data_IF_549235395252
#
_entry.id   IF_549235395252
#
_cell.length_a   1.000
_cell.length_b   1.000
_cell.length_c   1.000
_cell.angle_alpha   90.00
_cell.angle_beta   90.00
_cell.angle_gamma   90.00
#
_symmetry.space_group_name_H-M   'P 1'
#
loop_
_entity.id
_entity.type
_entity.pdbx_description
1 polymer ?
#
# COMPACT_ATOMS: atom_id res chain seq x y z
N UNK A 1 12.51 6.62 1.57
CA UNK A 1 11.39 7.25 0.75
C UNK A 1 11.96 8.18 -0.27
N UNK A 2 11.42 8.53 -1.10
CA UNK A 2 11.65 9.30 -2.18
C UNK A 2 10.63 10.20 -3.03
N UNK A 3 9.79 9.70 -2.30
CA UNK A 3 8.36 10.48 -3.13
C UNK A 3 7.56 10.63 -1.68
N UNK A 4 6.73 12.44 -1.65
CA UNK A 4 5.59 12.59 -1.12
C UNK A 4 4.29 11.66 -2.02
N UNK A 5 3.63 11.60 -0.70
CA UNK A 5 2.44 10.79 -1.55
C UNK A 5 1.34 11.64 -1.79
N UNK A 6 0.25 11.40 -1.95
CA UNK A 6 -1.16 12.00 -1.56
C UNK A 6 -1.55 12.54 -0.80
N UNK A 7 -2.14 13.77 -1.06
CA UNK A 7 -2.68 14.74 0.36
C UNK A 7 -1.67 15.43 1.09
N UNK A 8 -0.19 15.27 0.36
CA UNK A 8 1.06 16.42 0.83
C UNK A 8 0.64 17.23 1.28
N UNK A 9 1.00 18.52 2.34
CA UNK A 9 0.92 20.08 1.95
C UNK A 9 2.19 20.32 0.86
N UNK A 10 1.76 20.93 0.13
CA UNK A 10 2.61 21.47 -0.81
C UNK A 10 3.71 22.02 -0.46
N UNK A 11 3.46 22.84 0.68
CA UNK A 11 4.67 23.47 1.20
C UNK A 11 6.01 22.65 1.70
N UNK A 12 5.51 21.17 1.82
CA UNK A 12 6.59 19.94 1.73
C UNK A 12 7.60 19.28 1.15
N UNK A 13 7.26 19.93 -0.12
CA UNK A 13 7.45 19.25 -1.41
C UNK A 13 7.97 20.52 -2.36
N UNK A 14 6.72 21.76 -2.49
CA UNK A 14 7.39 22.98 -3.30
C UNK A 14 8.60 24.19 -2.55
N UNK A 15 9.24 23.15 -1.79
CA UNK A 15 10.63 23.70 -1.33
C UNK A 15 11.49 24.31 -2.14
N UNK A 16 11.86 25.72 -3.14
CA UNK A 16 12.77 25.31 -3.43
C UNK A 16 14.31 25.27 -3.09
N UNK A 17 14.72 25.18 -2.29
CA UNK A 17 15.86 25.11 -1.07
C UNK A 17 16.14 23.22 -1.52
N UNK A 18 15.12 22.33 -1.38
CA UNK A 18 14.82 21.08 -1.00
C UNK A 18 13.85 20.57 -1.60
N UNK A 19 13.32 20.40 -3.18
CA UNK A 19 12.12 20.02 -3.90
C UNK A 19 12.42 18.69 -3.65
N UNK A 20 12.02 17.87 -3.58
CA UNK A 20 11.00 16.15 -3.24
C UNK A 20 10.38 15.92 -4.19
N UNK A 21 10.76 14.86 -5.30
CA UNK A 21 9.90 14.21 -5.80
C UNK A 21 8.12 14.28 -5.37
N UNK A 22 6.81 14.37 -5.94
CA UNK A 22 5.79 14.14 -5.30
C UNK A 22 4.45 13.44 -6.61
N UNK A 23 3.45 12.98 -5.52
CA UNK A 23 2.54 13.10 -6.11
C UNK A 23 1.09 13.74 -6.00
N UNK A 24 -0.14 14.27 -6.88
CA UNK A 24 -0.74 15.46 -6.04
C UNK A 24 -2.27 14.01 -6.23
N UNK A 25 -3.32 15.41 -5.04
CA UNK A 25 -4.40 14.71 -5.19
C UNK A 25 -5.41 15.90 -5.60
N UNK A 26 -6.41 15.39 -7.12
CA UNK A 26 -7.42 16.28 -6.90
C UNK A 26 -8.12 15.97 -7.35
N UNK A 27 -8.86 16.52 -6.17
CA UNK A 27 -10.70 15.99 -5.64
C UNK A 27 -11.19 17.02 -4.99
N UNK A 28 -12.80 16.79 -4.97
CA UNK A 28 -13.40 17.36 -4.43
C UNK A 28 -14.89 18.27 -5.07
N UNK A 29 -15.43 18.47 -5.25
CA UNK A 29 -16.74 18.89 -6.02
C UNK A 29 -16.86 18.47 -7.54
N UNK A 30 -17.35 17.17 -8.18
CA UNK A 30 -17.39 17.23 -9.40
C UNK A 30 -19.34 16.92 -9.40
N UNK A 31 -19.87 17.26 -10.28
CA UNK A 31 -21.31 17.52 -10.84
C UNK A 31 -21.20 15.98 -10.16
N UNK A 32 -21.82 14.74 -9.50
CA UNK A 32 -22.34 13.87 -9.00
C UNK A 32 -23.92 13.23 -8.74
N UNK A 33 -24.28 12.34 -9.52
CA UNK A 33 -25.52 11.40 -8.97
C UNK A 33 -25.51 10.62 -7.63
N UNK A 34 -25.87 11.38 -6.60
CA UNK A 34 -26.85 11.00 -5.33
C UNK A 34 -27.48 9.96 -5.32
N UNK A 35 -27.47 8.80 -4.44
CA UNK A 35 -28.31 7.71 -5.30
C UNK A 35 -28.61 6.74 -3.33
N UNK A 36 -29.62 6.83 -3.32
CA UNK A 36 -29.83 5.78 -1.92
C UNK A 36 -30.09 4.42 -1.94
N UNK A 37 -28.64 4.42 -1.62
CA UNK A 37 -28.26 2.82 -2.06
C UNK A 37 -28.53 2.21 -0.49
N UNK A 38 -29.18 0.72 0.06
CA UNK A 38 -28.84 0.33 1.31
C UNK A 38 -28.80 0.75 2.42
N UNK A 39 -29.57 1.48 2.60
CA UNK A 39 -29.63 2.64 3.84
C UNK A 39 -28.78 4.27 3.96
N UNK A 40 -28.07 3.90 2.80
CA UNK A 40 -26.97 5.03 2.83
C UNK A 40 -27.15 5.98 1.71
N UNK A 41 -26.72 7.12 1.30
CA UNK A 41 -26.37 7.65 0.41
C UNK A 41 -24.66 7.78 -0.48
N UNK A 42 -25.20 7.20 -1.47
CA UNK A 42 -23.59 7.07 -2.44
C UNK A 42 -23.55 8.34 -3.10
N UNK A 43 -22.81 8.68 -3.63
CA UNK A 43 -22.60 9.72 -4.72
C UNK A 43 -21.28 8.68 -5.83
N UNK A 44 -21.73 9.22 -7.03
CA UNK A 44 -20.78 8.84 -7.93
C UNK A 44 -20.69 9.86 -8.89
N UNK A 45 -19.21 10.71 -9.59
CA UNK A 45 -19.03 11.25 -10.77
C UNK A 45 -20.30 11.31 -11.92
N UNK A 46 -21.04 12.25 -11.92
CA UNK A 46 -21.74 12.28 -13.70
C UNK A 46 -21.01 12.44 -14.52
N UNK A 47 -20.04 11.53 -15.49
CA UNK A 47 -19.72 12.35 -16.92
C UNK A 47 -20.45 12.81 -18.04
N UNK A 48 -21.99 12.31 -17.68
CA UNK A 48 -22.68 12.90 -18.21
C UNK A 48 -23.40 14.17 -17.83
N UNK A 49 -23.49 14.44 -17.14
CA UNK A 49 -23.92 16.02 -16.80
C UNK A 49 -22.93 16.87 -17.68
N UNK A 50 -23.88 17.74 -18.23
CA UNK A 50 -23.31 18.87 -19.10
C UNK A 50 -21.99 20.04 -18.66
N UNK A 51 -22.46 19.79 -17.22
CA UNK A 51 -21.27 20.46 -16.67
C UNK A 51 -19.55 19.81 -16.28
N UNK A 52 -19.79 18.56 -16.31
CA UNK A 52 -18.89 18.11 -15.85
C UNK A 52 -17.71 17.94 -16.23
N UNK A 53 -17.26 17.70 -18.00
CA UNK A 53 -15.88 18.04 -18.07
C UNK A 53 -15.33 20.06 -18.04
N UNK A 54 -16.55 20.45 -17.74
CA UNK A 54 -15.60 22.05 -17.58
C UNK A 54 -15.24 22.09 -16.47
N UNK A 55 -16.19 21.29 -15.05
CA UNK A 55 -15.64 21.04 -13.67
C UNK A 55 -13.99 20.47 -13.73
N UNK A 56 -13.63 19.64 -14.22
CA UNK A 56 -12.92 18.51 -13.99
C UNK A 56 -11.57 19.39 -14.47
N UNK A 57 -11.84 20.02 -15.94
CA UNK A 57 -10.61 20.97 -16.65
C UNK A 57 -10.45 21.84 -15.54
N UNK A 58 -11.10 22.40 -15.06
CA UNK A 58 -11.16 24.04 -14.44
C UNK A 58 -10.31 23.04 -13.21
N UNK A 59 -10.70 21.95 -12.32
CA UNK A 59 -10.08 21.43 -11.19
C UNK A 59 -8.79 21.11 -11.59
N UNK A 60 -8.58 20.85 -12.83
CA UNK A 60 -6.85 20.50 -12.68
C UNK A 60 -5.91 22.07 -13.28
N UNK A 61 -6.51 22.65 -14.49
CA UNK A 61 -5.61 23.72 -14.15
C UNK A 61 -5.70 24.89 -13.22
N UNK A 62 -6.43 24.42 -12.27
CA UNK A 62 -6.33 25.58 -11.00
C UNK A 62 -4.80 24.56 -10.45
N UNK A 63 -4.63 23.67 -10.50
CA UNK A 63 -2.97 22.67 -10.10
C UNK A 63 -2.28 22.79 -11.10
N UNK A 64 -2.64 23.82 -12.14
CA UNK A 64 -1.12 23.76 -13.01
C UNK A 64 0.00 23.92 -12.85
N UNK A 65 0.30 24.70 -12.19
CA UNK A 65 1.93 25.06 -11.80
C UNK A 65 2.41 24.36 -11.07
N UNK A 66 1.73 23.52 -9.88
CA UNK A 66 2.14 22.19 -9.75
C UNK A 66 2.49 20.91 -10.04
N UNK A 67 1.19 20.88 -11.28
CA UNK A 67 0.96 19.51 -12.54
C UNK A 67 2.71 20.13 -13.31
N UNK A 68 2.58 20.95 -13.72
CA UNK A 68 3.74 21.45 -14.53
C UNK A 68 5.80 21.35 -14.07
N UNK A 69 5.86 21.40 -13.01
CA UNK A 69 6.73 20.95 -11.92
C UNK A 69 7.88 19.70 -12.56
N UNK A 70 8.93 19.94 -12.80
CA UNK A 70 9.56 18.91 -12.77
C UNK A 70 9.61 17.75 -11.67
N UNK A 71 9.33 17.71 -10.61
CA UNK A 71 9.19 17.14 -9.45
C UNK A 71 8.09 16.55 -9.55
N UNK A 72 6.51 16.83 -10.06
CA UNK A 72 5.54 16.27 -9.97
C UNK A 72 5.82 15.10 -10.72
N UNK A 73 5.38 14.08 -10.17
CA UNK A 73 5.52 12.76 -11.01
C UNK A 73 3.82 12.91 -11.94
N UNK A 74 2.94 12.72 -11.05
CA UNK A 74 1.75 12.95 -11.70
C UNK A 74 0.67 13.45 -10.53
N UNK A 75 -0.98 12.55 -10.98
CA UNK A 75 -1.86 13.64 -9.95
C UNK A 75 -3.23 12.03 -9.60
N UNK A 76 -3.49 11.65 -8.70
CA UNK A 76 -4.40 10.98 -8.45
C UNK A 76 -5.73 12.31 -8.70
N UNK A 77 -6.81 11.37 -9.22
CA UNK A 77 -8.62 12.37 -9.48
C UNK A 77 -9.10 11.81 -9.23
N UNK A 78 -9.79 12.32 -7.69
CA UNK A 78 -10.59 11.65 -6.48
C UNK A 78 -9.88 10.40 -5.62
N UNK A 79 -10.65 9.71 -5.28
CA UNK A 79 -10.26 8.70 -4.40
C UNK A 79 -11.31 7.41 -4.20
N UNK A 80 -11.10 6.45 -4.43
CA UNK A 80 -11.67 5.13 -4.30
C UNK A 80 -13.21 5.19 -4.27
N UNK A 81 -13.56 5.53 -5.57
CA UNK A 81 -15.36 5.22 -6.26
C UNK A 81 -15.72 3.90 -5.88
N UNK A 82 -17.00 3.92 -5.02
CA UNK A 82 -17.32 2.81 -4.12
C UNK A 82 -18.73 2.14 -5.47
N UNK A 83 -17.34 1.79 -6.43
CA UNK A 83 -19.03 1.05 -7.50
C UNK A 83 -19.41 0.21 -6.43
N UNK A 84 -18.87 -1.04 -5.99
CA UNK A 84 -19.77 -2.01 -5.43
C UNK A 84 -19.40 -1.71 -3.68
N UNK A 85 -20.70 -2.54 -3.13
CA UNK A 85 -21.08 -3.02 -1.69
C UNK A 85 -19.23 -3.42 -1.07
N UNK A 86 -18.88 -2.92 0.04
CA UNK A 86 -17.47 -3.50 0.65
C UNK A 86 -17.65 -5.68 1.21
N UNK A 87 -19.09 -5.74 1.06
CA UNK A 87 -19.45 -7.37 1.43
C UNK A 87 -20.12 -7.83 0.50
N UNK A 88 -19.65 -7.52 -0.74
CA UNK A 88 -19.60 -8.45 -1.46
C UNK A 88 -20.95 -8.31 -2.48
N UNK A 89 -22.47 -7.58 -2.26
CA UNK A 89 -23.27 -7.92 -2.58
C UNK A 89 -23.38 -7.12 -4.27
N UNK A 90 -23.72 -7.75 -4.81
CA UNK A 90 -23.43 -7.77 -6.43
C UNK A 90 -24.15 -7.43 -7.55
N UNK A 91 -25.00 -6.10 -7.59
CA UNK A 91 -25.61 -6.04 -8.89
C UNK A 91 -25.30 -4.25 -9.15
N UNK A 92 -25.25 -3.98 -10.10
CA UNK A 92 -24.65 -2.77 -10.63
C UNK A 92 -25.03 -1.53 -10.56
N UNK A 93 -24.53 -0.97 -9.31
CA UNK A 93 -24.81 0.14 -8.71
C UNK A 93 -24.77 1.14 -9.25
N UNK A 94 -23.55 1.29 -10.32
CA UNK A 94 -23.82 3.04 -11.15
C UNK A 94 -24.79 2.47 -12.33
N UNK A 95 -25.54 1.57 -12.90
CA UNK A 95 -26.33 1.71 -13.82
C UNK A 95 -27.75 1.56 -12.40
N UNK A 96 -28.05 1.14 -11.69
CA UNK A 96 -28.64 1.50 -10.71
C UNK A 96 -29.11 2.33 -10.54
N UNK A 97 -28.14 3.73 -9.92
CA UNK A 97 -28.12 4.92 -9.80
C UNK A 97 -28.26 5.83 -10.84
N UNK A 98 -28.43 5.49 -12.52
CA UNK A 98 -28.58 5.92 -13.55
C UNK A 98 -30.14 6.00 -13.74
N UNK A 99 -30.62 4.76 -13.09
CA UNK A 99 -32.22 3.82 -13.47
C UNK A 99 -32.79 4.66 -12.50
N UNK A 100 -32.47 5.21 -11.28
CA UNK A 100 -33.06 5.75 -10.04
C UNK A 100 -32.75 7.46 -10.36
N UNK A 101 -31.96 8.12 -11.17
CA UNK A 101 -32.20 9.18 -11.37
C UNK A 101 -33.72 10.04 -11.44
N UNK A 102 -33.78 11.19 -11.53
CA UNK A 102 -35.26 11.65 -11.97
C UNK A 102 -35.07 11.46 -13.52
N UNK A 103 -36.96 11.43 -13.78
CA UNK A 103 -36.88 10.99 -14.87
C UNK A 103 -36.41 12.34 -16.29
N UNK A 104 -36.30 13.13 -16.26
CA UNK A 104 -35.66 14.63 -16.80
C UNK A 104 -34.30 14.69 -16.55
N UNK A 105 -33.34 14.01 -16.10
CA UNK A 105 -32.22 14.56 -15.53
C UNK A 105 -31.25 13.72 -16.94
N UNK A 106 -30.06 14.64 -16.97
CA UNK A 106 -29.04 13.99 -18.20
C UNK A 106 -28.85 12.63 -17.94
N UNK A 107 -28.95 12.16 -16.26
CA UNK A 107 -28.22 11.03 -16.19
C UNK A 107 -29.23 9.81 -16.35
N UNK A 108 -30.61 10.30 -16.14
CA UNK A 108 -31.68 9.13 -16.62
C UNK A 108 -31.61 9.15 -18.99
N UNK A 109 -31.42 10.04 -19.35
CA UNK A 109 -31.13 9.86 -20.69
C UNK A 109 -30.52 9.89 -21.18
N UNK A 110 -29.01 9.54 -20.64
CA UNK A 110 -27.69 9.05 -20.82
C UNK A 110 -27.98 7.45 -20.45
N UNK A 111 -28.34 6.80 -19.62
CA UNK A 111 -28.66 4.96 -19.84
C UNK A 111 -29.79 4.94 -20.58
N UNK A 112 -31.19 5.81 -20.16
CA UNK A 112 -32.22 5.23 -21.88
C UNK A 112 -31.82 5.52 -23.28
N UNK A 113 -31.02 6.43 -23.37
CA UNK A 113 -30.39 6.13 -24.73
C UNK A 113 -29.14 5.46 -25.01
N UNK A 114 -28.47 4.81 -23.77
CA UNK A 114 -27.51 3.69 -24.32
C UNK A 114 -28.04 2.54 -24.60
N UNK A 115 -29.72 1.90 -23.72
CA UNK A 115 -30.41 1.11 -24.01
C UNK A 115 -31.08 0.74 -25.54
N UNK A 116 -31.53 1.97 -25.88
CA UNK A 116 -32.23 2.66 -27.31
C UNK A 116 -31.30 1.78 -28.00
N UNK A 117 -29.94 2.65 -27.81
CA UNK A 117 -28.77 2.39 -29.17
C UNK A 117 -28.30 0.69 -29.13
N UNK A 118 -28.15 -0.24 -28.03
CA UNK A 118 -28.12 -1.50 -28.32
C UNK A 118 -28.98 -2.30 -28.56
N UNK A 119 -29.87 -1.58 -28.15
CA UNK A 119 -31.37 -2.21 -28.59
C UNK A 119 -32.15 -1.47 -29.58
N UNK A 120 -32.45 -2.59 -30.88
CA UNK A 120 -32.84 -1.26 -32.40
C UNK A 120 -34.51 -1.37 -31.73
N UNK A 121 -35.46 -1.80 -30.74
CA UNK A 121 -36.86 -1.84 -30.32
C UNK A 121 -36.89 -2.07 -28.80
N UNK A 122 -38.30 -2.02 -28.21
CA UNK A 122 -38.79 -2.35 -27.04
C UNK A 122 -38.88 -3.82 -27.54
N UNK A 123 -39.41 -4.67 -28.19
CA UNK A 123 -39.06 -6.32 -28.43
C UNK A 123 -37.90 -7.11 -28.26
N UNK A 124 -36.80 -5.91 -28.93
CA UNK A 124 -35.46 -6.52 -29.02
C UNK A 124 -34.95 -6.51 -27.66
N UNK A 125 -35.12 -5.74 -26.67
CA UNK A 125 -35.03 -5.29 -25.07
C UNK A 125 -35.66 -6.74 -24.49
N UNK A 126 -37.06 -6.58 -24.40
CA UNK A 126 -37.97 -7.71 -24.22
C UNK A 126 -37.78 -8.85 -24.61
N UNK A 127 -36.84 -9.12 -25.67
CA UNK A 127 -36.57 -10.58 -25.86
C UNK A 127 -34.75 -10.84 -24.88
N UNK A 128 -34.06 -9.91 -24.85
CA UNK A 128 -32.70 -9.91 -24.28
C UNK A 128 -33.08 -9.84 -22.82
N UNK A 129 -34.11 -9.55 -22.31
CA UNK A 129 -34.21 -9.50 -20.39
C UNK A 129 -35.23 -10.54 -20.20
N UNK A 130 -35.95 -11.29 -20.93
CA UNK A 130 -36.82 -11.75 -20.81
C UNK A 130 -38.10 -11.65 -19.99
N UNK A 131 -38.62 -9.94 -20.79
CA UNK A 131 -39.70 -9.29 -19.91
C UNK A 131 -40.42 -9.00 -21.04
N UNK A 132 -41.54 -7.88 -20.80
CA UNK A 132 -42.44 -7.90 -21.32
C UNK A 132 -43.19 -6.48 -21.22
N UNK A 133 -42.19 -5.29 -21.87
CA UNK A 133 -42.63 -3.92 -21.17
C UNK A 133 -43.04 -3.48 -22.54
N UNK A 134 -44.00 -2.27 -22.62
CA UNK A 134 -45.00 -1.87 -22.99
C UNK A 134 -44.09 -0.44 -24.30
N UNK A 135 -43.11 -0.34 -23.88
CA UNK A 135 -42.32 0.69 -24.65
C UNK A 135 -41.32 1.22 -23.51
N UNK A 136 -40.37 1.67 -23.87
CA UNK A 136 -39.36 2.78 -23.73
C UNK A 136 -39.77 3.49 -22.37
N UNK A 137 -41.01 4.29 -22.17
CA UNK A 137 -41.37 4.80 -20.80
C UNK A 137 -41.83 3.47 -19.58
N UNK A 138 -42.00 2.39 -19.91
CA UNK A 138 -42.16 1.63 -19.14
C UNK A 138 -40.47 1.49 -18.30
N UNK A 139 -39.55 1.37 -19.47
CA UNK A 139 -38.04 0.98 -18.71
C UNK A 139 -37.57 2.03 -18.43
N UNK A 140 -38.00 3.26 -18.55
CA UNK A 140 -37.28 4.36 -17.95
C UNK A 140 -38.10 4.57 -16.23
N UNK A 141 -39.23 4.27 -16.20
CA UNK A 141 -40.01 3.95 -14.78
C UNK A 141 -39.24 3.07 -13.98
N UNK A 142 -38.31 2.07 -14.57
CA UNK A 142 -37.65 1.10 -13.35
C UNK A 142 -36.95 1.66 -12.62
N UNK A 143 -36.51 1.51 -11.56
CA UNK A 143 -35.66 1.72 -10.84
C UNK A 143 -34.24 0.96 -10.62
N UNK A 144 -34.56 -0.10 -11.34
CA UNK A 144 -33.23 -1.28 -11.49
C UNK A 144 -33.21 -2.22 -12.45
N UNK A 145 -32.35 -2.23 -13.18
CA UNK A 145 -32.16 -3.06 -14.45
C UNK A 145 -32.78 -4.64 -13.81
N UNK A 146 -33.57 -5.34 -14.60
CA UNK A 146 -33.71 -6.78 -13.80
C UNK A 146 -32.85 -7.45 -14.15
N UNK A 147 -32.94 -8.98 -13.69
CA UNK A 147 -31.63 -9.82 -13.64
C UNK A 147 -31.51 -10.40 -15.37
N UNK A 148 -32.08 -10.84 -16.08
CA UNK A 148 -32.01 -10.73 -17.44
C UNK A 148 -31.44 -9.84 -18.20
N UNK A 149 -31.16 -8.67 -17.75
CA UNK A 149 -30.84 -7.13 -18.41
C UNK A 149 -29.36 -7.02 -17.50
N UNK A 150 -28.91 -8.28 -16.53
CA UNK A 150 -27.31 -8.07 -16.06
C UNK A 150 -26.31 -7.86 -17.05
N UNK A 151 -26.71 -8.49 -18.40
CA UNK A 151 -25.49 -8.34 -19.57
C UNK A 151 -25.18 -6.42 -19.52
N UNK A 152 -26.33 -6.20 -20.16
CA UNK A 152 -26.21 -4.59 -20.27
C UNK A 152 -26.13 -3.41 -19.40
N UNK A 153 -26.50 -4.05 -17.87
CA UNK A 153 -26.02 -3.21 -16.61
C UNK A 153 -24.42 -3.26 -16.47
N UNK A 154 -23.64 -4.38 -17.19
CA UNK A 154 -22.45 -4.52 -16.95
C UNK A 154 -21.84 -3.72 -18.13
N UNK A 155 -22.29 -3.76 -19.40
CA UNK A 155 -22.04 -2.86 -20.49
C UNK A 155 -21.74 -1.54 -20.46
N UNK A 156 -23.21 -1.01 -19.15
CA UNK A 156 -23.24 0.53 -18.67
C UNK A 156 -22.24 0.68 -17.97
N UNK A 157 -22.03 -0.07 -16.90
CA UNK A 157 -20.62 0.28 -16.40
C UNK A 157 -19.51 0.43 -16.88
N UNK A 158 -19.29 -0.18 -17.77
CA UNK A 158 -18.03 0.19 -18.56
C UNK A 158 -18.12 1.06 -19.73
N UNK A 159 -19.10 1.49 -20.66
CA UNK A 159 -19.55 2.90 -20.72
C UNK A 159 -19.27 4.25 -19.63
N UNK A 160 -19.70 4.27 -19.05
CA UNK A 160 -19.78 4.95 -17.77
C UNK A 160 -18.32 4.76 -16.95
N UNK A 161 -17.78 4.39 -17.19
CA UNK A 161 -16.01 4.12 -16.49
C UNK A 161 -15.59 4.83 -17.76
N UNK A 162 -15.15 4.65 -19.06
CA UNK A 162 -14.97 5.04 -20.06
C UNK A 162 -15.30 5.74 -20.66
N UNK A 163 -16.07 6.63 -20.20
CA UNK A 163 -16.47 8.32 -20.54
C UNK A 163 -15.81 9.13 -19.17
N UNK A 164 -15.95 8.42 -18.09
CA UNK A 164 -15.36 9.02 -16.87
C UNK A 164 -13.71 9.76 -17.14
N UNK A 165 -13.29 8.33 -17.06
CA UNK A 165 -11.88 8.50 -17.28
C UNK A 165 -11.16 9.06 -18.71
N UNK A 166 -11.81 8.99 -19.54
CA UNK A 166 -11.75 9.62 -21.04
C UNK A 166 -11.68 11.38 -21.13
N UNK A 167 -12.16 11.58 -19.93
CA UNK A 167 -12.90 13.26 -19.76
C UNK A 167 -11.84 13.61 -18.95
N UNK A 168 -10.98 12.99 -17.70
CA UNK A 168 -10.33 13.43 -17.01
C UNK A 168 -8.51 12.76 -17.92
N UNK A 169 -8.74 11.83 -18.77
CA UNK A 169 -7.46 12.38 -19.44
C UNK A 169 -7.65 13.50 -20.19
N UNK A 170 -8.53 13.63 -20.91
CA UNK A 170 -8.38 14.63 -21.93
C UNK A 170 -8.28 16.09 -21.50
N UNK A 171 -9.11 16.42 -20.61
CA UNK A 171 -8.47 17.83 -19.98
C UNK A 171 -7.81 17.79 -19.47
N UNK A 172 -7.07 16.76 -18.82
CA UNK A 172 -5.57 16.48 -17.99
C UNK A 172 -4.63 16.99 -19.24
N UNK A 173 -4.93 16.63 -20.31
CA UNK A 173 -3.34 16.80 -21.25
C UNK A 173 -3.39 17.91 -21.51
N UNK A 174 -4.57 18.76 -21.57
CA UNK A 174 -4.71 20.28 -22.37
C UNK A 174 -3.84 21.15 -21.12
N UNK A 175 -3.76 20.26 -20.10
CA UNK A 175 -2.88 21.25 -18.93
C UNK A 175 -1.73 20.90 -18.78
N UNK A 176 -1.36 19.77 -18.45
CA UNK A 176 0.30 19.40 -18.18
C UNK A 176 0.27 18.27 -18.70
N UNK A 177 1.63 17.64 -18.89
CA UNK A 177 2.12 16.81 -19.24
C UNK A 177 2.35 15.51 -17.92
N UNK A 178 1.82 15.89 -16.55
CA UNK A 178 1.86 14.98 -15.89
C UNK A 178 1.05 13.93 -15.76
N UNK A 179 1.54 12.28 -14.97
CA UNK A 179 1.01 11.28 -15.14
C UNK A 179 -0.28 11.02 -14.54
N UNK A 180 -1.64 10.99 -15.34
CA UNK A 180 -2.96 10.45 -14.91
C UNK A 180 -2.61 9.14 -14.05
N UNK A 181 -2.65 9.20 -12.85
CA UNK A 181 -2.56 7.99 -11.85
C UNK A 181 -4.04 7.30 -11.46
N UNK A 182 -5.02 7.92 -12.19
CA UNK A 182 -6.30 7.13 -11.78
C UNK A 182 -7.07 7.69 -10.94
N UNK A 183 -8.19 7.22 -9.99
CA UNK A 183 -8.98 7.29 -9.15
C UNK A 183 -8.52 6.72 -8.08
N UNK A 184 -7.53 6.07 -7.54
CA UNK A 184 -6.77 4.94 -6.74
C UNK A 184 -8.33 3.64 -6.24
N UNK A 185 -7.88 2.91 -7.30
CA UNK A 185 -9.04 1.84 -7.29
C UNK A 185 -9.28 1.04 -5.90
N UNK A 186 -10.34 -0.06 -5.96
CA UNK A 186 -10.02 -0.80 -4.27
C UNK A 186 -9.71 -2.14 -4.63
N UNK A 187 -10.26 -2.90 -4.02
CA UNK A 187 -10.17 -4.55 -4.16
C UNK A 187 -11.51 -5.06 -4.10
N UNK A 188 -12.45 -4.12 -4.28
CA UNK A 188 -13.65 -4.34 -4.52
C UNK A 188 -14.58 -3.70 -6.27
N UNK A 189 -13.59 -3.05 -6.74
CA UNK A 189 -13.85 -2.30 -7.84
C UNK A 189 -14.24 -2.92 -8.83
N UNK A 190 -14.96 -3.08 -9.82
CA UNK A 190 -15.30 -4.20 -10.49
C UNK A 190 -14.41 -4.45 -11.59
N UNK A 191 -13.58 -5.69 -12.05
CA UNK A 191 -12.76 -5.47 -12.98
C UNK A 191 -13.27 -5.22 -14.29
N UNK A 192 -14.61 -4.78 -14.86
CA UNK A 192 -14.98 -4.36 -15.95
C UNK A 192 -14.44 -3.35 -16.03
N UNK A 193 -15.02 -2.44 -14.99
CA UNK A 193 -14.64 -1.05 -14.90
C UNK A 193 -13.40 -0.54 -14.90
N UNK A 194 -12.56 -1.34 -14.23
CA UNK A 194 -11.17 -1.23 -14.33
C UNK A 194 -10.68 -1.34 -15.54
N UNK A 195 -10.73 -2.17 -16.45
CA UNK A 195 -10.50 -2.22 -17.93
C UNK A 195 -10.92 -1.22 -19.01
N UNK A 196 -12.16 -0.58 -18.84
CA UNK A 196 -12.69 0.05 -19.38
C UNK A 196 -12.27 1.83 -19.29
N UNK A 197 -11.42 1.44 -17.76
CA UNK A 197 -10.88 3.07 -17.53
C UNK A 197 -9.13 2.85 -17.71
N UNK A 198 -8.36 1.81 -18.01
CA UNK A 198 -7.14 1.46 -18.20
C UNK A 198 -6.77 2.14 -19.37
N UNK A 199 -7.79 2.17 -20.71
CA UNK A 199 -7.05 3.07 -21.65
C UNK A 199 -6.61 4.02 -21.40
N UNK A 200 -7.28 4.98 -20.53
CA UNK A 200 -6.91 6.54 -20.36
C UNK A 200 -6.31 6.59 -19.49
N UNK A 201 -5.69 6.16 -18.99
CA UNK A 201 -4.97 6.24 -17.29
C UNK A 201 -3.15 5.78 -18.41
N UNK A 202 -2.38 6.54 -17.46
CA UNK A 202 -0.92 6.51 -17.76
C UNK A 202 -0.36 4.91 -16.75
N UNK A 203 -0.72 5.26 -15.30
CA UNK A 203 -0.56 4.63 -14.26
C UNK A 203 -1.84 3.93 -13.80
N UNK A 204 -1.63 2.62 -13.50
CA UNK A 204 -3.29 2.43 -12.85
C UNK A 204 -3.03 2.52 -11.26
N UNK A 205 -3.62 3.31 -10.74
CA UNK A 205 -3.50 3.65 -8.93
C UNK A 205 -4.52 2.66 -8.52
N UNK A 206 -3.58 1.62 -7.07
CA UNK A 206 -4.64 1.21 -6.31
C UNK A 206 -4.62 1.82 -5.04
N UNK A 207 -5.53 1.34 -4.14
CA UNK A 207 -5.54 1.13 -2.99
C UNK A 207 -5.59 -0.45 -2.64
N UNK A 208 -4.55 -0.95 -1.94
CA UNK A 208 -4.56 -2.80 -1.95
C UNK A 208 -4.03 -2.86 0.09
N UNK A 209 -4.88 -2.56 0.65
CA UNK A 209 -4.88 -3.17 1.77
C UNK A 209 -4.59 -4.76 1.90
N UNK A 210 -3.85 -5.27 2.28
CA UNK A 210 -3.41 -6.80 1.94
C UNK A 210 -1.87 -6.97 2.39
N UNK A 211 -1.71 -8.02 2.86
CA UNK A 211 -0.02 -8.52 3.65
C UNK A 211 0.39 -8.42 2.03
N UNK A 212 0.20 -8.72 1.48
CA UNK A 212 1.39 -8.66 -0.54
C UNK A 212 0.23 -7.92 -1.07
N UNK A 213 0.92 -7.46 -2.29
CA UNK A 213 0.58 -6.56 -3.54
C UNK A 213 0.24 -7.65 -5.09
N UNK A 214 1.31 -9.09 -4.26
CA UNK A 214 0.92 -10.09 -5.50
C UNK A 214 -0.42 -10.44 -5.66
N UNK A 215 -1.63 -10.28 -5.56
CA UNK A 215 -2.73 -10.72 -5.91
C UNK A 215 -3.25 -9.63 -6.50
N UNK A 216 -2.65 -8.69 -6.88
CA UNK A 216 -3.37 -7.50 -7.58
C UNK A 216 -3.04 -8.08 -9.67
N UNK A 217 -4.79 -8.42 -9.24
CA UNK A 217 -4.57 -9.28 -10.99
C UNK A 217 -5.43 -7.99 -12.09
N UNK A 218 -4.96 -7.04 -12.63
CA UNK A 218 -5.40 -6.25 -13.78
C UNK A 218 -4.65 -7.35 -15.09
N UNK A 219 -5.83 -7.76 -15.97
CA UNK A 219 -5.22 -8.16 -17.34
C UNK A 219 -5.67 -7.40 -18.93
N UNK A 220 -6.51 -6.91 -18.82
CA UNK A 220 -6.81 -5.57 -20.16
C UNK A 220 -5.72 -4.98 -20.57
N UNK A 221 -4.58 -4.92 -19.72
CA UNK A 221 -3.44 -3.84 -20.13
C UNK A 221 -1.96 -4.42 -19.36
N UNK A 222 -1.03 -4.16 -19.67
CA UNK A 222 0.11 -4.42 -19.56
C UNK A 222 0.66 -2.94 -18.59
N UNK A 223 -0.25 -1.94 -18.57
CA UNK A 223 0.11 -0.89 -17.79
C UNK A 223 0.82 -0.62 -16.69
N UNK A 224 1.63 0.46 -15.90
CA UNK A 224 2.47 -0.33 -14.90
C UNK A 224 1.24 0.59 -13.86
N UNK A 225 1.63 -0.18 -12.65
CA UNK A 225 0.88 0.00 -11.30
C UNK A 225 1.09 1.07 -10.29
N UNK A 226 0.66 1.52 -9.47
CA UNK A 226 0.77 2.46 -8.38
C UNK A 226 -0.07 2.17 -6.92
N UNK A 227 0.60 1.75 -6.21
CA UNK A 227 -0.04 1.36 -5.12
C UNK A 227 0.11 2.68 -4.36
N UNK A 228 -1.47 2.98 -4.26
CA UNK A 228 -1.86 4.14 -3.78
C UNK A 228 -2.05 4.58 -1.67
N UNK A 229 -2.20 3.07 -1.77
CA UNK A 229 -2.83 3.47 -0.08
C UNK A 229 -2.08 1.40 0.61
N UNK A 230 -1.38 1.53 1.66
CA UNK A 230 -1.58 0.07 2.53
C UNK A 230 -0.60 0.73 3.96
N UNK A 231 -1.54 -0.24 4.82
CA UNK A 231 -0.59 -0.06 5.77
C UNK A 231 -0.83 -1.44 6.63
N UNK A 232 0.22 -1.56 7.78
CA UNK A 232 -0.26 -2.70 8.88
C UNK A 232 -0.01 -1.44 10.23
N UNK A 233 -0.56 -2.59 11.55
CA UNK A 233 -1.22 -1.71 12.58
C UNK A 233 -0.86 -2.86 13.82
N UNK A 234 -0.33 -2.29 14.85
CA UNK A 234 -0.56 -3.12 15.99
C UNK A 234 -0.49 -1.84 17.56
N UNK A 235 -1.35 -2.65 18.47
CA UNK A 235 -1.91 -1.56 19.30
C UNK A 235 -1.54 -2.10 20.36
N UNK A 236 -0.30 -2.53 20.90
CA UNK A 236 0.55 -2.77 22.19
C UNK A 236 1.32 -1.30 22.72
N UNK A 237 1.20 -0.49 21.72
CA UNK A 237 1.37 0.82 22.69
C UNK A 237 0.73 1.92 23.04
N UNK A 238 -0.89 1.43 23.30
CA UNK A 238 -1.98 2.33 23.98
C UNK A 238 -3.14 2.64 22.81
N UNK A 239 -3.14 2.30 21.60
CA UNK A 239 -4.48 2.46 20.88
C UNK A 239 -5.28 1.09 20.84
N UNK A 240 -6.26 1.70 20.28
CA UNK A 240 -7.35 0.67 20.62
C UNK A 240 -7.91 0.13 19.01
N UNK A 241 -7.07 0.19 17.91
CA UNK A 241 -7.82 0.01 16.59
C UNK A 241 -6.19 -0.35 15.58
N UNK A 242 -5.80 -1.29 15.65
CA UNK A 242 -5.00 -1.83 14.31
C UNK A 242 -4.90 -1.27 12.82
N UNK A 243 -6.01 -1.02 12.69
CA UNK A 243 -6.41 -0.65 11.47
C UNK A 243 -7.11 -1.70 10.59
N UNK A 244 -6.64 -1.61 8.89
CA UNK A 244 -7.22 -2.52 8.13
C UNK A 244 -6.50 -4.25 8.21
N UNK A 245 -4.77 -3.63 8.83
CA UNK A 245 -4.48 -4.89 8.38
C UNK A 245 -3.48 -4.69 10.00
N UNK A 246 -4.08 -5.99 10.98
CA UNK A 246 -3.00 -6.32 12.41
C UNK A 246 -2.21 -7.06 12.08
N UNK A 247 -1.57 -6.66 13.50
CA UNK A 247 -0.35 -7.57 13.46
C UNK A 247 0.59 -7.72 14.89
N UNK A 248 0.80 -8.27 15.48
CA UNK A 248 1.34 -8.57 16.81
C UNK A 248 1.70 -7.87 17.60
N UNK A 249 2.91 -6.98 17.20
CA UNK A 249 3.64 -5.85 17.65
C UNK A 249 4.21 -5.05 16.51
N UNK A 250 5.16 -3.48 17.13
CA UNK A 250 5.63 -2.73 16.30
C UNK A 250 6.71 -3.57 15.43
N UNK A 251 7.56 -4.69 15.91
CA UNK A 251 8.44 -5.23 15.15
C UNK A 251 7.77 -6.35 13.99
N UNK A 252 6.49 -6.64 14.60
CA UNK A 252 6.05 -7.42 13.09
C UNK A 252 5.22 -6.55 12.31
N UNK A 253 4.84 -5.16 12.59
CA UNK A 253 4.26 -4.30 11.55
C UNK A 253 5.45 -3.24 10.93
N UNK A 254 6.90 -3.88 11.06
CA UNK A 254 8.10 -3.35 10.30
C UNK A 254 8.26 -4.54 9.68
N UNK A 255 8.12 -5.54 9.86
CA UNK A 255 8.71 -6.68 9.16
C UNK A 255 7.73 -6.46 7.96
N UNK A 256 6.30 -6.89 8.16
CA UNK A 256 5.15 -6.56 7.24
C UNK A 256 5.37 -4.99 6.09
N UNK A 257 5.61 -4.17 6.64
CA UNK A 257 6.12 -2.96 5.62
C UNK A 257 7.03 -3.34 4.69
N UNK A 258 8.35 -4.57 5.26
CA UNK A 258 9.43 -4.27 4.52
C UNK A 258 8.92 -5.53 3.56
N UNK A 259 8.01 -6.76 3.84
CA UNK A 259 7.79 -7.85 2.86
C UNK A 259 6.78 -7.19 1.76
N UNK A 260 6.01 -6.44 2.39
CA UNK A 260 5.01 -5.73 1.20
C UNK A 260 5.88 -5.32 -0.09
N UNK A 261 6.97 -3.83 0.41
CA UNK A 261 7.43 -3.30 0.04
C UNK A 261 8.40 -4.16 -1.11
N UNK A 262 8.91 -5.07 -0.71
CA UNK A 262 9.87 -6.07 -1.80
C UNK A 262 8.75 -6.73 -2.41
N UNK A 263 7.90 -7.01 -2.63
CA UNK A 263 6.60 -7.80 -3.30
C UNK A 263 6.24 -7.04 -3.73
N UNK A 264 6.37 -5.66 -3.55
CA UNK A 264 5.75 -4.50 -4.78
C UNK A 264 7.27 -4.23 -5.59
N UNK A 265 8.39 -4.43 -5.27
CA UNK A 265 9.69 -4.02 -5.66
C UNK A 265 9.62 -5.54 -7.17
N UNK A 266 9.17 -6.28 -6.60
CA UNK A 266 10.06 -7.77 -7.52
C UNK A 266 8.49 -8.01 -8.55
N UNK A 267 7.11 -7.72 -8.00
CA UNK A 267 6.52 -7.31 -8.83
C UNK A 267 6.47 -6.62 -10.14
N UNK A 268 6.32 -7.31 -11.44
CA UNK A 268 7.02 -6.35 -13.11
C UNK A 268 5.96 -5.45 -13.33
N UNK A 269 4.83 -5.01 -12.49
CA UNK A 269 3.64 -4.25 -12.83
C UNK A 269 4.20 -2.93 -12.19
N UNK A 270 4.18 -3.11 -10.79
CA UNK A 270 4.30 -2.33 -9.40
C UNK A 270 5.69 -1.36 -10.21
N UNK A 271 5.13 0.17 -9.45
CA UNK A 271 6.44 1.19 -10.02
C UNK A 271 6.51 1.78 -9.25
N UNK A 272 5.41 1.94 -7.86
CA UNK A 272 5.87 2.20 -6.51
C UNK A 272 4.28 1.98 -5.39
N UNK A 273 4.60 2.21 -4.24
CA UNK A 273 3.70 2.32 -3.23
C UNK A 273 4.28 3.08 -2.09
N UNK A 274 2.61 4.02 -1.69
CA UNK A 274 2.95 4.79 -1.03
C UNK A 274 1.94 4.51 0.37
N UNK A 275 2.48 4.46 1.51
CA UNK A 275 2.32 3.95 3.00
C UNK A 275 1.04 5.24 3.42
N UNK A 276 0.00 4.40 3.88
CA UNK A 276 -0.74 5.69 4.41
C UNK A 276 -1.21 5.31 6.43
N UNK A 277 -0.82 6.10 6.99
CA UNK A 277 -0.35 7.33 6.39
C UNK A 277 0.91 8.34 7.56
N UNK A 278 1.25 9.01 7.44
CA UNK A 278 2.36 10.28 7.65
C UNK A 278 2.66 9.66 9.61
N UNK A 279 1.07 10.28 9.94
CA UNK A 279 1.18 10.25 11.30
C UNK A 279 -0.42 9.29 12.33
N UNK A 280 -0.04 8.71 13.53
CA UNK A 280 -0.81 8.10 13.74
C UNK A 280 -2.16 8.52 13.91
N UNK A 281 -3.36 7.99 13.91
CA UNK A 281 -4.92 9.03 14.10
C UNK A 281 -4.76 9.20 15.34
N UNK A 282 -6.09 10.65 15.74
CA UNK A 282 -6.15 10.47 16.78
C UNK A 282 -6.98 9.22 17.65
N UNK A 283 -6.68 8.82 18.73
CA UNK A 283 -7.11 7.47 19.21
C UNK A 283 -8.65 7.96 19.91
N UNK A 284 -9.21 9.02 19.82
CA UNK A 284 -10.59 9.35 20.11
C UNK A 284 -11.17 9.22 18.31
N UNK A 285 -10.75 9.20 17.67
CA UNK A 285 -11.34 9.08 16.34
C UNK A 285 -11.16 10.48 15.23
N UNK A 286 -11.05 10.38 14.35
CA UNK A 286 -11.12 11.50 12.86
C UNK A 286 -12.25 11.82 13.52
N UNK A 287 -12.28 12.13 12.22
CA UNK A 287 -14.27 13.03 11.92
C UNK A 287 -15.64 11.68 11.77
N UNK A 288 -14.60 10.78 10.90
CA UNK A 288 -15.62 9.37 10.44
C UNK A 288 -15.25 8.64 11.58
N UNK A 289 -14.94 8.21 13.14
CA UNK A 289 -14.54 7.77 14.00
C UNK A 289 -13.47 7.39 13.90
N UNK A 290 -12.61 7.00 12.61
CA UNK A 290 -11.39 6.13 13.10
C UNK A 290 -10.38 6.69 13.34
N UNK A 291 -9.47 5.57 14.33
CA UNK A 291 -8.74 5.85 15.19
C UNK A 291 -7.48 4.38 15.19
N UNK A 292 -7.16 4.64 13.78
CA UNK A 292 -6.21 3.71 13.47
C UNK A 292 -4.34 4.07 14.19
N UNK A 293 -3.69 2.95 14.70
CA UNK A 293 -2.46 2.93 14.86
C UNK A 293 -1.71 2.91 13.34
N UNK A 294 -1.39 3.50 12.50
CA UNK A 294 -1.15 3.10 11.00
C UNK A 294 -0.14 4.44 10.63
N UNK A 295 0.36 5.14 11.82
CA UNK A 295 1.19 6.30 11.57
C UNK A 295 2.67 5.99 11.70
N UNK A 296 3.63 6.46 10.63
CA UNK A 296 5.03 6.19 10.78
C UNK A 296 5.41 7.19 11.93
N UNK A 297 4.99 8.24 12.37
CA UNK A 297 5.11 9.10 13.40
C UNK A 297 4.12 9.05 14.75
N UNK A 298 3.71 8.56 15.53
CA UNK A 298 2.83 8.43 16.83
C UNK A 298 2.41 10.13 16.80
N UNK A 299 1.06 10.25 18.04
CA UNK A 299 0.30 10.96 17.94
C UNK A 299 1.02 12.73 18.56
N UNK A 300 2.62 11.98 19.33
CA UNK A 300 3.35 13.30 20.06
C UNK A 300 4.32 13.82 18.67
N UNK A 301 4.16 13.22 17.44
CA UNK A 301 5.32 13.81 16.59
C UNK A 301 6.44 12.30 16.83
N UNK A 302 6.58 11.85 17.69
CA UNK A 302 7.79 10.57 17.57
C UNK A 302 7.49 9.57 16.80
N UNK A 303 8.89 9.20 16.14
CA UNK A 303 8.77 8.05 15.04
C UNK A 303 8.83 6.53 15.48
N UNK A 304 8.16 6.28 14.86
CA UNK A 304 8.24 4.59 15.49
C UNK A 304 9.40 4.07 15.36
N UNK A 305 10.69 3.35 15.83
CA UNK A 305 11.82 3.30 15.64
C UNK A 305 11.86 1.73 14.51
N UNK A 306 11.01 1.10 15.21
CA UNK A 306 10.87 -0.71 14.22
C UNK A 306 10.64 -0.16 12.86
N UNK A 307 9.50 0.77 12.62
CA UNK A 307 9.01 0.69 11.03
C UNK A 307 10.23 2.00 9.94
N UNK A 308 10.64 2.63 11.43
CA UNK A 308 11.88 3.59 10.70
C UNK A 308 12.60 3.27 9.96
N UNK A 309 13.22 2.10 11.05
CA UNK A 309 14.63 1.29 10.43
C UNK A 309 14.32 0.39 9.04
N UNK A 310 12.96 -0.44 9.44
CA UNK A 310 12.50 -1.17 7.98
C UNK A 310 12.15 -0.13 6.50
N UNK A 311 11.35 1.03 7.18
CA UNK A 311 11.36 1.67 5.59
C UNK A 311 12.99 2.50 5.45
N UNK A 312 14.14 2.72 6.26
CA UNK A 312 15.72 2.85 5.66
C UNK A 312 16.26 1.91 5.04
N UNK A 313 16.29 0.46 5.62
CA UNK A 313 16.56 -1.02 5.05
C UNK A 313 16.12 -1.12 3.48
N UNK A 314 14.76 -0.95 3.28
CA UNK A 314 14.34 -1.36 2.36
C UNK A 314 14.68 -0.02 0.79
N UNK A 315 14.41 1.12 1.86
CA UNK A 315 15.04 2.57 0.73
C UNK A 315 16.48 2.39 0.01
N UNK A 316 17.02 2.04 1.12
CA UNK A 316 18.90 1.99 0.63
C UNK A 316 18.93 1.16 -0.42
N UNK A 317 17.95 -0.10 -0.79
CA UNK A 317 17.94 -1.35 -1.54
C UNK A 317 17.14 -1.21 -2.93
N UNK A 318 16.48 0.05 -2.52
CA UNK A 318 14.99 -0.05 -3.58
C UNK A 318 15.64 -0.26 -5.19
N UNK A 319 16.14 0.12 -5.76
CA UNK A 319 16.92 0.10 -6.61
C UNK A 319 17.90 -1.00 -6.91
N UNK A 320 18.27 -1.83 -6.21
CA UNK A 320 18.81 -3.22 -5.87
C UNK A 320 18.37 -4.37 -6.46
N UNK A 321 16.68 -4.42 -5.44
CA UNK A 321 16.36 -5.30 -5.39
C UNK A 321 15.19 -5.06 -6.69
N UNK A 322 14.74 -3.97 -7.12
CA UNK A 322 14.14 -3.52 -8.53
C UNK A 322 14.89 -3.90 -9.69
N UNK A 323 16.25 -3.69 -10.15
CA UNK A 323 17.10 -4.12 -10.78
C UNK A 323 17.92 -5.58 -11.13
N UNK A 324 17.29 -6.85 -10.04
CA UNK A 324 17.74 -7.96 -9.85
C UNK A 324 19.10 -7.54 -9.82
N UNK A 325 19.63 -6.90 -9.31
CA UNK A 325 21.34 -7.20 -8.83
C UNK A 325 21.81 -8.16 -7.84
N UNK A 326 21.46 -9.02 -7.84
CA UNK A 326 22.03 -9.80 -6.91
C UNK A 326 21.38 -9.83 -5.35
N UNK A 327 20.36 -10.20 -5.01
CA UNK A 327 20.24 -11.18 -4.00
C UNK A 327 20.15 -12.70 -4.55
N UNK A 328 20.85 -13.32 -3.80
CA UNK A 328 20.94 -14.84 -3.63
C UNK A 328 19.63 -15.40 -4.09
N UNK A 329 19.01 -15.84 -4.84
CA UNK A 329 18.00 -17.07 -5.21
C UNK A 329 17.09 -17.44 -3.63
N UNK A 330 16.16 -17.10 -2.97
CA UNK A 330 15.25 -17.20 -1.94
C UNK A 330 13.76 -17.74 -2.73
N UNK A 331 13.84 -19.13 -3.10
CA UNK A 331 12.69 -19.55 -3.75
C UNK A 331 11.54 -19.57 -3.06
N UNK A 332 10.92 -19.55 -2.21
CA UNK A 332 10.01 -19.59 -1.19
C UNK A 332 9.68 -18.43 -0.63
N UNK A 333 11.01 -17.77 -0.01
CA UNK A 333 10.65 -16.11 -0.01
C UNK A 333 10.62 -15.99 1.62
N UNK A 334 11.47 -17.42 2.55
CA UNK A 334 10.71 -17.13 3.86
C UNK A 334 12.63 -15.94 4.35
N UNK A 335 13.14 -15.60 4.02
CA UNK A 335 14.91 -14.77 4.24
C UNK A 335 15.94 -15.53 4.47
N UNK A 336 15.69 -17.06 4.38
CA UNK A 336 17.24 -17.53 4.15
C UNK A 336 17.19 -18.01 2.36
N UNK A 337 18.47 -17.61 1.52
CA UNK A 337 18.71 -17.86 0.57
C UNK A 337 18.61 -19.22 0.25
N UNK A 338 18.34 -19.74 -0.91
CA UNK A 338 18.31 -21.36 -1.36
C UNK A 338 19.33 -22.35 -1.37
N UNK A 339 20.66 -21.30 -0.88
CA UNK A 339 21.97 -21.87 -0.75
C UNK A 339 22.21 -22.49 0.51
N UNK A 340 21.81 -21.42 1.59
CA UNK A 340 21.83 -21.79 2.66
C UNK A 340 21.01 -23.03 2.94
N UNK A 341 19.41 -22.48 2.78
CA UNK A 341 18.59 -24.06 2.96
C UNK A 341 19.24 -25.09 2.38
N UNK A 342 19.77 -25.15 1.41
CA UNK A 342 20.12 -26.22 0.82
C UNK A 342 21.48 -27.19 1.62
N UNK A 343 21.98 -26.31 2.18
CA UNK A 343 23.50 -26.56 2.71
C UNK A 343 22.80 -27.10 3.99
N UNK A 344 22.17 -26.46 4.58
CA UNK A 344 21.97 -27.10 5.90
C UNK A 344 20.66 -28.39 5.88
N UNK A 345 20.33 -28.72 4.74
CA UNK A 345 19.40 -29.86 4.52
C UNK A 345 17.51 -29.34 5.01
N UNK A 346 17.56 -27.77 5.00
CA UNK A 346 15.94 -26.88 4.51
C UNK A 346 15.87 -27.13 3.44
N UNK A 347 14.45 -27.06 2.82
CA UNK A 347 13.56 -27.17 1.74
C UNK A 347 13.50 -25.98 1.44
N UNK A 348 14.34 -25.59 -0.23
CA UNK A 348 13.57 -24.05 -1.03
C UNK A 348 12.47 -23.92 -1.44
N UNK A 349 11.61 -24.51 -1.12
CA UNK A 349 10.17 -24.53 -1.32
C UNK A 349 9.08 -24.48 0.12
N UNK A 350 9.81 -24.76 0.82
CA UNK A 350 8.66 -24.74 2.26
C UNK A 350 9.28 -23.18 3.16
N UNK A 351 8.39 -22.60 3.11
CA UNK A 351 8.73 -21.10 3.81
C UNK A 351 8.61 -21.27 5.36
N UNK A 352 8.08 -22.40 5.85
CA UNK A 352 7.84 -22.31 7.20
C UNK A 352 8.82 -23.16 8.18
N UNK A 353 10.33 -23.53 7.15
CA UNK A 353 11.42 -23.93 7.95
C UNK A 353 12.32 -22.92 8.32
N UNK A 354 12.22 -21.82 7.55
CA UNK A 354 12.83 -20.62 8.30
C UNK A 354 12.60 -20.60 9.92
N UNK A 355 11.11 -20.69 9.98
CA UNK A 355 10.60 -20.84 11.33
C UNK A 355 10.74 -21.79 12.29
N UNK A 356 11.29 -22.67 11.78
CA UNK A 356 11.55 -24.33 12.43
C UNK A 356 12.66 -24.13 12.98
N UNK A 357 12.96 -25.23 14.09
CA UNK A 357 14.37 -24.96 14.92
C UNK A 357 14.82 -26.73 14.67
N UNK A 358 16.17 -26.33 13.78
CA UNK A 358 16.41 -27.43 12.95
C UNK A 358 17.39 -28.46 13.84
N UNK A 359 18.42 -27.24 14.54
CA UNK A 359 18.84 -28.23 15.30
C UNK A 359 18.43 -28.65 17.17
N UNK A 360 17.09 -27.74 16.96
CA UNK A 360 16.55 -28.12 18.60
C UNK A 360 16.95 -27.39 19.89
N UNK A 361 17.54 -26.04 19.10
CA UNK A 361 18.02 -25.09 20.64
C UNK A 361 17.26 -23.94 20.98
N UNK A 362 16.03 -24.13 20.49
CA UNK A 362 14.70 -22.95 20.55
C UNK A 362 15.39 -21.66 20.00
N UNK A 363 16.36 -21.70 19.19
CA UNK A 363 16.59 -20.99 17.44
C UNK A 363 15.89 -20.84 16.69
N UNK A 364 15.10 -20.16 15.91
CA UNK A 364 14.99 -20.32 14.59
C UNK A 364 15.76 -20.46 13.43
N UNK A 365 15.79 -21.20 12.66
CA UNK A 365 16.53 -21.40 11.62
C UNK A 365 16.92 -19.66 10.82
N UNK A 366 16.34 -18.93 10.97
CA UNK A 366 15.89 -17.62 10.29
C UNK A 366 17.14 -17.03 11.30
N UNK A 367 17.25 -16.75 12.65
CA UNK A 367 17.69 -15.92 13.74
C UNK A 367 18.64 -16.29 13.61
N UNK A 368 18.85 -18.13 13.18
CA UNK A 368 20.50 -18.08 13.40
C UNK A 368 21.18 -17.49 11.97
N UNK A 369 20.09 -17.42 10.64
CA UNK A 369 21.32 -17.00 9.75
C UNK A 369 21.44 -15.81 9.78
N UNK A 370 20.84 -14.82 10.88
CA UNK A 370 20.93 -13.55 10.88
C UNK A 370 21.90 -13.49 12.13
N UNK A 371 22.00 -14.11 13.07
CA UNK A 371 23.45 -13.86 14.05
C UNK A 371 24.33 -14.48 13.41
N UNK A 372 24.30 -15.68 12.09
CA UNK A 372 25.72 -15.95 11.59
C UNK A 372 25.43 -17.34 12.35
N UNK A 373 25.10 -17.73 13.16
CA UNK A 373 25.26 -19.57 14.06
C UNK A 373 24.99 -20.38 12.96
N UNK A 374 25.46 -21.50 12.97
CA UNK A 374 25.18 -23.07 12.16
C UNK A 374 23.82 -23.08 12.60
N UNK A 375 23.01 -23.45 11.33
CA UNK A 375 21.84 -23.73 11.71
C UNK A 375 21.07 -25.33 11.90
N UNK A 376 22.40 -25.92 12.01
CA UNK A 376 22.72 -27.14 12.69
C UNK A 376 23.01 -27.88 13.44
N UNK A 377 23.94 -26.56 14.23
CA UNK A 377 25.13 -26.79 15.44
C UNK A 377 24.76 -26.22 17.01
N UNK A 378 23.79 -27.04 17.48
CA UNK A 378 22.87 -27.16 19.06
C UNK A 378 23.90 -26.43 20.05
N UNK A 379 25.17 -26.48 19.69
CA UNK A 379 26.02 -25.87 20.91
C UNK A 379 27.19 -24.23 20.03
N UNK A 380 26.45 -23.82 19.36
CA UNK A 380 26.80 -22.49 18.77
C UNK A 380 25.78 -21.13 18.69
N UNK A 381 26.15 -20.64 19.64
CA UNK A 381 25.20 -19.11 19.93
C UNK A 381 25.92 -17.87 20.68
N UNK A 382 25.34 -16.96 19.88
CA UNK A 382 25.80 -15.86 20.19
C UNK A 382 26.03 -15.74 21.81
N UNK A 383 27.32 -15.59 22.16
CA UNK A 383 27.88 -15.88 23.46
C UNK A 383 28.83 -14.12 23.69
N UNK A 384 27.79 -12.98 23.91
CA UNK A 384 28.69 -11.60 24.64
C UNK A 384 29.30 -12.00 25.82
N UNK A 385 30.40 -11.46 25.89
CA UNK A 385 31.38 -11.65 27.21
C UNK A 385 31.14 -10.06 28.07
N UNK A 386 30.44 -9.67 29.06
CA UNK A 386 30.03 -8.24 29.83
C UNK A 386 31.29 -9.00 31.00
N UNK A 387 32.14 -7.85 30.87
CA UNK A 387 33.16 -7.65 32.06
C UNK A 387 32.69 -5.93 32.88
N UNK A 388 32.95 -6.22 34.14
CA UNK A 388 32.87 -5.01 35.11
C UNK A 388 34.07 -5.02 35.61
N UNK A 389 34.67 -3.99 36.09
CA UNK A 389 36.13 -3.42 36.56
C UNK A 389 35.13 -2.22 37.91
N UNK A 390 36.01 -2.00 38.60
CA UNK A 390 35.67 -0.92 39.48
C UNK A 390 35.70 0.63 38.70
N UNK A 391 36.34 0.80 37.84
CA UNK A 391 36.71 2.11 36.55
C UNK A 391 35.24 1.75 35.42
N UNK A 392 35.06 0.51 34.78
CA UNK A 392 34.35 0.62 33.30
C UNK A 392 33.51 -0.92 33.31
N UNK A 393 32.84 -0.68 32.69
CA UNK A 393 31.93 -2.19 32.25
C UNK A 393 31.87 -2.07 30.61
N UNK A 394 32.07 -3.47 30.05
CA UNK A 394 32.18 -3.68 28.79
C UNK A 394 31.37 -4.89 28.56
N UNK A 395 30.79 -4.76 26.90
CA UNK A 395 30.34 -5.73 26.38
C UNK A 395 31.37 -6.04 25.09
N UNK A 396 31.32 -7.27 25.02
CA UNK A 396 32.45 -7.97 24.18
C UNK A 396 31.47 -8.49 23.37
N UNK A 397 31.52 -8.40 21.68
CA UNK A 397 31.43 -9.54 20.59
C UNK A 397 32.20 -10.56 20.61
N UNK A 398 32.62 -11.65 20.92
CA UNK A 398 33.44 -12.18 20.56
C UNK A 398 33.84 -12.26 18.90
N UNK A 399 35.32 -12.46 18.29
CA UNK A 399 35.64 -12.51 16.97
C UNK A 399 34.22 -13.47 15.87
N UNK A 400 34.37 -15.03 16.93
CA UNK A 400 33.58 -16.11 16.04
C UNK A 400 32.09 -15.96 15.78
N UNK A 401 31.68 -14.16 16.60
CA UNK A 401 30.17 -14.12 16.66
C UNK A 401 30.21 -12.63 15.06
N UNK A 402 31.12 -12.62 15.05
CA UNK A 402 31.30 -11.13 14.20
C UNK A 402 31.34 -11.64 12.78
N UNK A 403 30.67 -11.01 11.53
CA UNK A 403 30.21 -11.63 10.37
C UNK A 403 30.34 -10.30 9.21
N UNK A 404 30.85 -10.24 8.57
CA UNK A 404 30.45 -9.53 7.46
C UNK A 404 29.55 -9.49 6.98
N UNK A 405 29.13 -8.70 6.60
CA UNK A 405 27.68 -8.00 5.98
C UNK A 405 26.32 -8.03 6.93
N UNK A 406 26.63 -7.79 8.63
CA UNK A 406 26.13 -7.33 9.42
C UNK A 406 26.37 -6.46 10.67
N UNK A 407 25.38 -5.67 10.88
CA UNK A 407 25.63 -4.36 11.89
C UNK A 407 24.49 -5.34 12.79
N UNK A 408 25.64 -4.60 14.64
CA UNK A 408 25.51 -4.76 15.46
C UNK A 408 25.45 -3.72 16.01
N UNK A 409 23.81 -3.80 17.17
CA UNK A 409 23.79 -2.20 17.84
C UNK A 409 23.81 -2.91 19.47
N UNK A 410 24.32 -1.96 20.31
CA UNK A 410 24.44 -2.35 21.73
C UNK A 410 23.31 -1.27 21.81
N UNK A 411 22.29 -2.01 23.01
CA UNK A 411 21.20 -1.00 23.25
C UNK A 411 20.57 -1.21 24.54
N UNK A 412 20.42 -0.44 25.45
CA UNK A 412 20.18 -0.13 26.62
C UNK A 412 18.78 0.59 26.71
N UNK A 413 17.58 -0.17 27.92
CA UNK A 413 16.97 0.24 28.34
C UNK A 413 16.32 -0.19 29.91
N UNK A 414 15.59 0.78 30.86
CA UNK A 414 15.53 1.11 32.00
C UNK A 414 14.78 -0.37 32.77
N UNK A 415 14.11 -1.11 31.36
CA UNK A 415 13.00 -2.46 31.69
C UNK A 415 13.12 -3.02 30.45
N UNK A 416 12.42 -3.83 30.46
CA UNK A 416 12.82 -5.53 29.37
C UNK A 416 11.65 -4.56 28.35
N UNK A 417 10.46 -3.77 28.44
CA UNK A 417 9.08 -3.21 27.86
C UNK A 417 9.04 -1.97 26.96
N UNK A 418 9.88 -0.96 27.84
CA UNK A 418 10.25 0.32 27.21
C UNK A 418 11.36 0.13 26.19
N UNK A 419 11.60 1.43 25.14
CA UNK A 419 12.12 1.74 24.32
C UNK A 419 13.82 1.65 24.85
N UNK A 420 14.50 0.90 23.71
CA UNK A 420 15.74 0.34 23.69
C UNK A 420 16.77 1.52 23.00
N UNK A 421 17.30 2.60 23.70
CA UNK A 421 18.41 3.58 23.15
C UNK A 421 19.60 2.76 22.75
N UNK A 422 19.86 3.33 21.68
CA UNK A 422 21.34 2.66 20.78
C UNK A 422 22.59 3.42 21.90
N UNK A 423 23.47 2.70 22.46
CA UNK A 423 24.56 3.11 22.41
C UNK A 423 25.51 3.13 21.88
N UNK A 424 25.94 1.82 20.71
CA UNK A 424 26.91 2.23 20.32
C UNK A 424 26.65 1.39 19.27
N UNK A 425 27.04 0.98 17.40
CA UNK A 425 26.69 -0.07 16.80
C UNK A 425 27.95 0.21 15.69
N UNK A 426 28.45 -1.03 15.14
CA UNK A 426 29.40 -0.73 14.12
C UNK A 426 28.46 -2.15 13.07
N UNK A 427 29.31 -1.40 11.78
CA UNK A 427 28.70 -2.58 10.64
C UNK A 427 30.14 -3.57 10.42
N UNK A 428 30.11 -4.83 10.27
CA UNK A 428 31.02 -5.62 9.87
C UNK A 428 31.35 -5.72 8.35
N UNK A 429 32.04 -5.73 7.69
CA UNK A 429 32.15 -5.84 6.72
C UNK A 429 33.63 -6.81 6.72
N UNK A 430 34.15 -7.02 5.31
CA UNK A 430 35.03 -8.14 4.97
C UNK A 430 36.47 -7.79 5.52
N UNK A 431 37.07 -6.75 5.66
CA UNK A 431 38.07 -6.02 6.90
C UNK A 431 38.24 -6.48 8.11
N UNK A 432 36.71 -6.46 9.05
CA UNK A 432 36.61 -6.21 10.11
C UNK A 432 36.96 -7.67 11.48
N UNK A 433 37.52 -7.07 11.91
CA UNK A 433 38.71 -8.25 12.41
C UNK A 433 38.90 -8.69 13.85
N UNK A 434 38.77 -9.57 14.72
CA UNK A 434 38.71 -9.27 16.03
C UNK A 434 37.49 -9.55 16.89
N UNK A 435 37.56 -9.28 18.56
CA UNK A 435 36.45 -8.73 18.89
C UNK A 435 36.03 -7.48 18.90
N UNK A 436 34.59 -7.57 19.27
CA UNK A 436 34.28 -5.89 19.05
C UNK A 436 33.75 -5.32 20.56
N UNK A 437 34.46 -4.60 21.03
CA UNK A 437 34.05 -4.03 22.51
C UNK A 437 33.45 -2.92 22.45
N UNK A 438 32.18 -2.79 23.16
CA UNK A 438 31.71 -1.87 23.58
C UNK A 438 32.10 -1.11 24.96
N UNK A 439 32.21 0.07 25.56
CA UNK A 439 32.10 0.52 26.93
C UNK A 439 30.91 0.94 26.87
N UNK A 440 30.19 0.62 28.17
CA UNK A 440 29.05 0.58 28.38
C UNK A 440 29.63 2.23 29.61
N UNK A 441 28.26 3.23 29.21
CA UNK A 441 28.25 4.38 29.60
C UNK A 441 28.05 4.44 31.36
N UNK A 442 29.17 5.26 32.23
CA UNK A 442 29.08 5.37 33.34
C UNK A 442 27.90 6.35 34.03
N UNK A 443 26.83 6.53 33.14
CA UNK A 443 26.02 7.68 33.51
C UNK A 443 24.39 6.39 33.34
N UNK A 444 24.51 5.21 33.04
CA UNK A 444 23.77 4.21 33.27
C UNK A 444 23.83 3.52 34.52
N UNK A 445 23.24 3.55 35.09
CA UNK A 445 23.00 3.11 36.66
C UNK A 445 22.51 1.79 37.00
N UNK A 446 21.55 1.71 35.92
CA UNK A 446 20.69 0.52 35.67
C UNK A 446 20.29 0.03 34.29
N UNK A 447 19.21 -1.08 34.66
CA UNK A 447 18.54 -1.51 33.37
C UNK A 447 19.20 -2.68 32.81
N UNK A 448 18.94 -2.86 31.70
CA UNK A 448 18.66 -3.95 30.66
C UNK A 448 19.71 -3.72 29.19
N UNK A 449 20.66 -4.32 28.63
CA UNK A 449 21.74 -4.34 27.57
C UNK A 449 21.15 -5.35 26.72
N UNK A 450 20.88 -5.05 25.64
CA UNK A 450 20.94 -6.19 24.27
C UNK A 450 21.89 -5.68 23.10
N UNK A 451 22.11 -6.84 22.59
CA UNK A 451 22.81 -6.37 21.03
C UNK A 451 21.73 -7.05 20.29
N UNK A 452 21.25 -6.38 18.99
CA UNK A 452 20.76 -6.70 18.21
C UNK A 452 21.45 -6.43 16.88
N UNK A 453 21.52 -7.68 15.81
CA UNK A 453 22.01 -7.86 14.77
C UNK A 453 20.95 -8.04 13.41
N UNK A 454 21.27 -7.24 12.26
CA UNK A 454 20.64 -6.59 11.32
C UNK A 454 21.61 -7.05 10.00
N UNK A 455 20.99 -8.06 9.15
CA UNK A 455 21.54 -8.16 7.65
C UNK A 455 22.01 -6.90 6.97
N UNK A 456 22.97 -6.55 6.70
CA UNK A 456 23.18 -5.60 5.73
C UNK A 456 24.06 -5.85 4.32
N UNK A 457 23.65 -5.04 3.41
CA UNK A 457 24.32 -5.37 1.94
C UNK A 457 25.51 -4.91 1.87
#
# INVERSE_FOLDING_TARGET
MNTMGCWSDSRLFNDQNNPVPYTLFLGWRLPSLSVNADGSTIEFPAPFDSEFRTTVYERINGARDLLNSEWCLGYFFQNEYHFRKNNGDTRYRVAYAYMQASDNSDAKEAIIGFLQKRHSSISALNTAWGTQYTGWAAVRALDEIPSGGDADAQAWEEAYADELYKIINEEGDKVSPALFLGSRFIAFTPVHMMNAAAPHLDVIGINWYRFSPNDIHITSTDKPIIIGEFHFGAVERGYFHTGLRAVGDQDDRADALYHYLRDALEHERIVGAHWFQYRSQAVTGRKDGENFQIGLVDLCDAPYPEIRTAARSIGKNLYRIRGAQYLPPDLDKDGIPDSVETAHGLDPNNPSDASGDLDEDDKSNFVEFVLGTDLSETSQFMSPIIAVTSTNSEVTIPAKDVQAGRRYLLQHSHDLNSEWALIDSFTADSSTSGPQTYTLPKTITDGFYRIQVELVD
#
